data_IF_651249769815
#
_entry.id   IF_651249769815
#
_cell.length_a   1.000
_cell.length_b   1.000
_cell.length_c   1.000
_cell.angle_alpha   90.00
_cell.angle_beta   90.00
_cell.angle_gamma   90.00
#
_symmetry.space_group_name_H-M   'P 1'
#
loop_
_entity.id
_entity.type
_entity.pdbx_description
1 polymer ?
#
# COMPACT_ATOMS: atom_id res chain seq x y z
N UNK A 1 60.01 -6.12 -17.36
CA UNK A 1 59.09 -5.77 -18.70
C UNK A 1 57.74 -5.83 -17.87
N UNK A 2 57.48 -5.03 -18.47
CA UNK A 2 55.77 -4.51 -17.98
C UNK A 2 55.05 -5.03 -19.53
N UNK A 3 54.66 -6.48 -18.77
CA UNK A 3 52.88 -6.69 -20.24
C UNK A 3 52.08 -6.09 -20.28
N UNK A 4 51.73 -5.11 -20.95
CA UNK A 4 50.53 -4.23 -21.32
C UNK A 4 49.86 -5.29 -22.27
N UNK A 5 48.90 -5.57 -21.08
CA UNK A 5 47.63 -6.61 -21.48
C UNK A 5 46.81 -5.69 -22.29
N UNK A 6 46.75 -5.28 -23.93
CA UNK A 6 46.08 -4.51 -24.60
C UNK A 6 44.13 -5.33 -24.59
N UNK A 7 43.53 -4.92 -24.29
CA UNK A 7 41.89 -5.42 -23.52
C UNK A 7 41.55 -5.01 -25.37
N UNK A 8 40.63 -5.78 -26.03
CA UNK A 8 40.67 -5.64 -27.38
C UNK A 8 39.17 -5.16 -27.30
N UNK A 9 38.83 -4.51 -28.62
CA UNK A 9 37.55 -3.23 -28.97
C UNK A 9 36.68 -4.67 -28.52
N UNK A 10 36.32 -5.88 -29.11
CA UNK A 10 35.33 -6.48 -28.74
C UNK A 10 35.39 -6.57 -27.60
N UNK A 11 36.12 -7.14 -26.77
CA UNK A 11 35.43 -7.64 -25.44
C UNK A 11 35.54 -6.16 -24.93
N UNK A 12 35.39 -4.96 -25.02
CA UNK A 12 34.83 -3.48 -24.57
C UNK A 12 32.93 -3.47 -25.17
N UNK A 13 33.13 -4.30 -26.02
CA UNK A 13 31.70 -3.86 -27.09
C UNK A 13 30.86 -5.01 -26.31
N UNK A 14 31.19 -6.18 -25.91
CA UNK A 14 30.58 -7.46 -25.07
C UNK A 14 30.31 -7.14 -23.82
N UNK A 15 31.21 -6.22 -23.23
CA UNK A 15 30.70 -6.09 -21.66
C UNK A 15 29.89 -5.00 -21.72
N UNK A 16 30.12 -3.85 -22.77
CA UNK A 16 28.76 -2.63 -22.60
C UNK A 16 27.67 -3.30 -22.94
N UNK A 17 27.24 -4.49 -23.74
CA UNK A 17 26.09 -4.89 -24.15
C UNK A 17 25.81 -5.82 -23.12
N UNK A 18 26.56 -7.01 -22.01
CA UNK A 18 26.05 -7.31 -21.15
C UNK A 18 25.64 -6.45 -20.22
N UNK A 19 26.22 -5.02 -19.73
CA UNK A 19 25.93 -4.59 -18.59
C UNK A 19 23.88 -3.99 -19.47
N UNK A 20 23.92 -3.74 -20.53
CA UNK A 20 23.12 -2.96 -20.97
C UNK A 20 21.79 -3.83 -20.93
N UNK A 21 22.28 -5.50 -21.16
CA UNK A 21 21.39 -6.91 -21.17
C UNK A 21 20.57 -6.92 -19.42
N UNK A 22 21.58 -7.12 -18.79
CA UNK A 22 21.45 -7.23 -17.33
C UNK A 22 20.75 -6.21 -16.73
N UNK A 23 21.34 -5.08 -16.99
CA UNK A 23 20.72 -3.62 -16.51
C UNK A 23 19.29 -3.92 -16.82
N UNK A 24 18.80 -3.69 -18.02
CA UNK A 24 17.47 -4.16 -18.41
C UNK A 24 16.75 -5.43 -17.84
N UNK A 25 17.25 -5.99 -17.84
CA UNK A 25 16.33 -6.89 -17.05
C UNK A 25 16.34 -6.83 -15.16
N UNK A 26 17.48 -6.10 -14.57
CA UNK A 26 16.93 -6.47 -13.76
C UNK A 26 16.51 -5.22 -13.32
N UNK A 27 16.70 -3.72 -13.97
CA UNK A 27 15.38 -2.76 -13.55
C UNK A 27 14.07 -3.18 -13.82
N UNK A 28 13.48 -4.36 -15.22
CA UNK A 28 12.56 -4.59 -15.43
C UNK A 28 11.98 -5.88 -13.97
N UNK A 29 13.04 -6.37 -13.91
CA UNK A 29 12.41 -7.44 -12.20
C UNK A 29 12.33 -6.76 -11.26
N UNK A 30 12.76 -5.31 -10.83
CA UNK A 30 12.50 -4.60 -9.84
C UNK A 30 11.60 -4.15 -9.82
N UNK A 31 10.95 -3.20 -10.97
CA UNK A 31 9.80 -2.99 -11.13
C UNK A 31 8.29 -3.07 -10.88
N UNK A 32 8.72 -4.47 -11.77
CA UNK A 32 7.79 -5.64 -11.43
C UNK A 32 7.05 -6.68 -10.53
N UNK A 33 8.15 -6.60 -9.51
CA UNK A 33 8.03 -6.73 -7.69
C UNK A 33 7.89 -5.54 -6.92
N UNK A 34 8.23 -4.49 -7.47
CA UNK A 34 7.31 -3.78 -6.08
C UNK A 34 5.93 -2.68 -7.19
N UNK A 35 5.55 -3.58 -7.91
CA UNK A 35 4.25 -3.25 -8.61
C UNK A 35 3.66 -4.66 -8.06
N UNK A 36 4.11 -5.91 -8.39
CA UNK A 36 3.13 -7.15 -7.24
C UNK A 36 2.84 -7.15 -6.03
N UNK A 37 4.27 -5.76 -5.17
CA UNK A 37 4.27 -6.45 -3.53
C UNK A 37 3.20 -5.24 -3.29
N UNK A 38 3.08 -4.22 -4.29
CA UNK A 38 1.65 -2.72 -4.25
C UNK A 38 0.26 -3.87 -4.04
N UNK A 39 0.07 -4.42 -5.01
CA UNK A 39 -0.94 -4.88 -5.65
C UNK A 39 -1.27 -5.84 -4.60
N UNK A 40 -0.61 -6.75 -4.17
CA UNK A 40 -0.71 -7.82 -3.06
C UNK A 40 -1.05 -6.92 -1.46
N UNK A 41 -0.28 -6.13 -1.31
CA UNK A 41 -0.67 -5.43 0.04
C UNK A 41 -2.29 -4.76 -0.20
N UNK A 42 -2.42 -3.85 -1.14
CA UNK A 42 -3.75 -3.54 -1.63
C UNK A 42 -5.02 -4.55 -1.72
N UNK A 43 -4.84 -5.83 -2.22
CA UNK A 43 -5.52 -6.52 -2.41
C UNK A 43 -5.93 -7.64 -0.91
N UNK A 44 -4.79 -7.06 -0.45
CA UNK A 44 -5.08 -7.69 0.98
C UNK A 44 -5.65 -6.47 2.39
N UNK A 45 -5.53 -5.60 2.44
CA UNK A 45 -6.35 -4.40 2.92
C UNK A 45 -8.09 -4.68 2.35
N UNK A 46 -7.78 -4.29 0.84
CA UNK A 46 -9.71 -4.19 0.17
C UNK A 46 -10.24 -5.28 0.79
N UNK A 47 -9.94 -7.06 0.72
CA UNK A 47 -10.15 -7.89 1.34
C UNK A 47 -10.59 -7.55 2.99
N UNK A 48 -9.87 -7.22 3.90
CA UNK A 48 -10.03 -7.40 5.23
C UNK A 48 -10.82 -5.93 5.36
N UNK A 49 -10.78 -4.93 4.57
CA UNK A 49 -11.86 -3.69 4.90
C UNK A 49 -13.31 -4.54 4.39
N UNK A 50 -13.51 -5.11 3.06
CA UNK A 50 -14.46 -5.79 2.70
C UNK A 50 -15.45 -6.77 3.46
N UNK A 51 -14.39 -7.93 4.51
CA UNK A 51 -14.55 -8.67 5.19
C UNK A 51 -15.36 -7.65 6.58
N UNK A 52 -14.68 -7.06 7.48
CA UNK A 52 -15.29 -6.46 8.38
C UNK A 52 -16.24 -5.11 7.77
N UNK A 53 -16.67 -5.12 6.70
CA UNK A 53 -17.68 -4.21 6.66
C UNK A 53 -18.96 -4.86 6.48
N UNK A 54 -18.94 -6.24 6.48
CA UNK A 54 -20.10 -6.98 6.65
C UNK A 54 -20.49 -7.70 8.14
N UNK A 55 -19.74 -7.31 8.58
CA UNK A 55 -19.80 -7.20 10.25
C UNK A 55 -20.53 -5.54 10.95
N UNK A 56 -20.73 -5.00 10.23
CA UNK A 56 -21.03 -3.66 10.28
C UNK A 56 -22.95 -3.42 10.01
N UNK A 57 -23.83 -3.29 10.90
CA UNK A 57 -24.97 -3.12 10.73
C UNK A 57 -25.26 -1.50 10.02
N UNK A 58 -25.71 -1.28 8.90
CA UNK A 58 -26.08 0.15 8.82
C UNK A 58 -27.15 0.82 9.29
N UNK A 59 -28.16 0.01 10.26
CA UNK A 59 -29.10 0.12 11.13
C UNK A 59 -28.81 1.31 12.22
N UNK A 60 -27.23 0.22 13.03
CA UNK A 60 -26.49 0.90 14.45
C UNK A 60 -26.19 2.30 13.61
N UNK A 61 -25.62 2.37 12.46
CA UNK A 61 -25.03 4.06 12.17
C UNK A 61 -26.26 4.68 11.98
N UNK A 62 -27.35 4.61 11.02
CA UNK A 62 -28.32 5.20 10.34
C UNK A 62 -28.71 6.78 11.15
N UNK A 63 -28.81 6.48 12.41
CA UNK A 63 -29.41 7.51 12.85
C UNK A 63 -28.27 8.51 13.69
N UNK A 64 -26.96 8.31 13.48
CA UNK A 64 -26.39 8.68 14.32
C UNK A 64 -25.60 10.10 14.03
N UNK A 65 -25.57 11.10 14.47
CA UNK A 65 -25.70 13.07 14.50
C UNK A 65 -24.17 13.31 15.52
N UNK A 66 -24.10 14.49 15.12
CA UNK A 66 -23.11 15.25 16.26
C UNK A 66 -23.49 15.15 17.19
N UNK A 67 -22.45 14.99 18.32
CA UNK A 67 -22.92 14.77 19.69
C UNK A 67 -23.69 13.41 20.32
N UNK A 68 -23.58 12.58 19.56
CA UNK A 68 -23.77 11.21 19.56
C UNK A 68 -22.74 10.27 20.11
N UNK A 69 -21.35 11.02 20.10
CA UNK A 69 -20.24 9.70 20.37
C UNK A 69 -20.21 9.61 21.95
N UNK A 70 -20.63 9.40 22.44
CA UNK A 70 -21.14 8.91 23.95
C UNK A 70 -22.53 8.12 23.96
N UNK A 71 -22.72 8.01 22.83
CA UNK A 71 -24.41 7.16 22.86
C UNK A 71 -23.71 5.77 22.97
N UNK A 72 -24.21 5.18 23.82
CA UNK A 72 -24.41 3.43 24.10
C UNK A 72 -24.20 2.85 22.49
N UNK A 73 -24.98 3.15 21.51
CA UNK A 73 -24.86 2.95 20.40
C UNK A 73 -23.84 3.39 19.56
N UNK A 74 -22.75 4.28 19.97
CA UNK A 74 -21.75 4.79 19.25
C UNK A 74 -20.71 3.73 19.63
N UNK A 75 -20.84 3.83 21.15
CA UNK A 75 -19.35 3.30 21.73
C UNK A 75 -19.78 1.88 21.59
N UNK A 76 -20.84 1.13 21.12
CA UNK A 76 -21.30 -0.53 20.67
C UNK A 76 -20.49 -0.66 19.26
N UNK A 77 -21.03 0.42 18.33
CA UNK A 77 -20.61 0.45 16.83
C UNK A 77 -18.97 0.66 17.02
N UNK A 78 -17.93 1.64 18.03
CA UNK A 78 -16.98 1.94 18.02
C UNK A 78 -16.15 0.74 18.60
N UNK A 79 -16.31 0.12 19.79
CA UNK A 79 -16.18 -0.97 20.09
C UNK A 79 -15.71 -2.53 19.52
N UNK A 80 -17.02 -2.79 18.38
CA UNK A 80 -17.12 -3.60 17.69
C UNK A 80 -15.69 -3.29 16.53
N UNK A 81 -15.76 -2.14 15.84
CA UNK A 81 -14.51 -1.87 14.81
C UNK A 81 -13.41 -2.01 15.89
N UNK A 82 -12.53 -1.64 16.75
CA UNK A 82 -11.93 -1.79 17.78
C UNK A 82 -11.37 -3.13 17.85
N UNK A 83 -12.73 -4.22 18.11
CA UNK A 83 -12.43 -5.67 18.06
C UNK A 83 -11.80 -5.88 16.80
N UNK A 84 -12.83 -5.90 15.64
CA UNK A 84 -11.77 -6.36 14.87
C UNK A 84 -10.54 -5.83 14.23
N UNK A 85 -10.37 -4.37 14.26
CA UNK A 85 -8.93 -3.87 13.86
C UNK A 85 -8.00 -4.58 14.84
N UNK A 86 -8.25 -5.43 16.08
CA UNK A 86 -7.58 -6.04 17.00
C UNK A 86 -6.79 -7.21 16.75
N UNK A 87 -7.26 -7.86 15.67
CA UNK A 87 -7.09 -8.94 15.45
C UNK A 87 -6.31 -8.97 14.07
N UNK A 88 -5.40 -7.77 13.59
CA UNK A 88 -4.45 -7.70 12.60
C UNK A 88 -3.67 -6.38 13.28
N UNK A 89 -2.38 -6.80 13.03
CA UNK A 89 -1.55 -5.89 13.96
C UNK A 89 -0.51 -4.82 12.67
N UNK A 90 -1.46 -4.87 11.57
CA UNK A 90 -1.14 -3.90 10.78
C UNK A 90 -2.38 -2.90 10.82
N UNK A 91 -3.71 -2.68 11.24
CA UNK A 91 -4.10 -1.87 10.59
C UNK A 91 -4.13 -1.15 12.36
N UNK A 92 -3.97 0.03 12.07
CA UNK A 92 -3.86 0.95 13.56
C UNK A 92 -4.93 1.94 13.72
N UNK A 93 -6.29 1.96 12.68
CA UNK A 93 -7.42 2.61 12.46
C UNK A 93 -8.25 1.87 12.15
N UNK A 94 -9.67 1.95 12.60
CA UNK A 94 -10.88 1.59 12.12
C UNK A 94 -11.87 2.71 12.18
N UNK A 95 -12.48 2.81 10.91
CA UNK A 95 -13.94 4.50 11.01
C UNK A 95 -15.07 4.19 10.22
N UNK A 96 -15.76 4.70 10.06
CA UNK A 96 -16.51 4.77 9.24
C UNK A 96 -16.62 6.20 8.67
N UNK A 97 -17.07 6.63 7.14
CA UNK A 97 -17.19 7.52 6.75
C UNK A 97 -18.55 7.56 6.14
N UNK A 98 -19.69 8.88 6.00
CA UNK A 98 -20.69 9.01 5.50
C UNK A 98 -20.29 10.05 4.16
N UNK A 99 -20.94 9.82 2.93
CA UNK A 99 -20.96 10.71 1.39
C UNK A 99 -22.43 11.59 1.86
N UNK A 100 -21.96 12.58 1.92
CA UNK A 100 -23.38 13.24 1.97
C UNK A 100 -23.54 13.80 0.64
N UNK A 101 -25.10 13.94 0.75
CA UNK A 101 -25.45 14.70 -0.95
C UNK A 101 -24.69 16.12 -1.19
N UNK A 102 -23.76 16.50 -0.65
CA UNK A 102 -23.16 17.70 -1.40
C UNK A 102 -21.93 17.51 -1.67
N UNK A 103 -21.46 15.78 -2.11
CA UNK A 103 -20.18 15.13 -2.15
C UNK A 103 -19.23 15.53 -0.78
N UNK A 104 -19.29 16.08 -0.13
CA UNK A 104 -18.53 16.17 1.37
C UNK A 104 -18.44 14.70 1.98
N UNK A 105 -17.27 14.31 2.58
CA UNK A 105 -17.34 12.96 3.67
C UNK A 105 -16.83 13.42 4.75
N UNK A 106 -17.88 12.87 5.24
CA UNK A 106 -17.55 13.49 7.43
C UNK A 106 -17.01 11.74 7.46
N UNK A 107 -16.96 11.64 8.83
CA UNK A 107 -16.30 11.12 9.83
C UNK A 107 -17.94 10.58 10.56
N UNK A 108 -18.27 9.23 10.79
CA UNK A 108 -19.43 8.76 11.36
C UNK A 108 -19.24 8.30 12.65
N UNK A 109 -18.34 7.21 12.21
CA UNK A 109 -17.91 6.97 13.89
C UNK A 109 -16.20 6.61 13.40
N UNK A 110 -15.55 6.42 14.74
CA UNK A 110 -13.58 6.47 14.84
C UNK A 110 -14.07 5.40 16.05
N UNK A 111 -13.13 4.13 15.86
CA UNK A 111 -13.17 3.43 17.48
C UNK A 111 -11.91 3.62 18.12
N UNK A 112 -10.93 4.70 18.11
CA UNK A 112 -10.61 5.59 19.35
C UNK A 112 -10.87 6.46 20.00
N UNK A 113 -12.17 7.35 19.07
CA UNK A 113 -13.19 8.12 19.78
C UNK A 113 -13.63 8.11 21.38
N UNK A 114 -13.81 6.49 21.83
CA UNK A 114 -14.22 6.41 23.30
C UNK A 114 -12.67 6.37 24.17
N UNK A 115 -11.54 6.34 23.50
CA UNK A 115 -10.46 6.23 24.20
C UNK A 115 -9.39 7.59 24.30
N UNK A 116 -9.74 8.08 23.05
CA UNK A 116 -8.89 9.51 22.66
C UNK A 116 -9.44 9.97 22.22
N UNK A 117 -10.34 10.86 22.84
CA UNK A 117 -11.62 12.25 21.93
C UNK A 117 -10.87 12.99 20.95
N UNK A 118 -9.15 13.38 21.82
CA UNK A 118 -8.53 14.33 21.42
C UNK A 118 -7.97 13.70 20.05
N UNK A 119 -7.45 12.76 20.26
CA UNK A 119 -6.32 12.35 18.67
C UNK A 119 -7.32 11.57 17.75
N UNK A 120 -8.79 11.73 17.62
CA UNK A 120 -9.55 10.93 16.89
C UNK A 120 -10.70 11.93 16.34
N UNK A 121 -11.60 11.32 15.55
CA UNK A 121 -12.53 12.19 14.59
C UNK A 121 -13.96 12.08 15.02
N UNK A 122 -14.31 13.27 15.42
CA UNK A 122 -15.55 13.36 15.58
C UNK A 122 -16.59 13.57 14.75
N UNK A 123 -18.07 12.77 15.10
CA UNK A 123 -19.23 12.72 13.84
C UNK A 123 -19.61 14.57 13.59
N UNK A 124 -19.45 14.28 11.91
CA UNK A 124 -19.82 15.32 11.05
C UNK A 124 -18.34 15.74 10.74
N UNK A 125 -17.08 15.96 11.34
CA UNK A 125 -15.95 16.26 11.11
C UNK A 125 -15.71 15.93 9.52
N UNK A 126 -15.28 16.61 8.48
CA UNK A 126 -14.88 16.99 7.43
C UNK A 126 -13.51 15.77 7.28
N UNK A 127 -13.82 14.93 6.46
CA UNK A 127 -12.36 14.31 5.97
C UNK A 127 -11.41 15.23 4.99
N UNK A 128 -10.63 15.15 5.44
CA UNK A 128 -9.11 15.67 4.44
C UNK A 128 -8.53 14.71 3.83
N UNK A 129 -8.71 13.60 4.00
CA UNK A 129 -7.78 12.46 2.78
C UNK A 129 -8.29 13.15 1.53
N UNK A 130 -6.94 12.75 0.83
CA UNK A 130 -6.88 13.07 -1.07
C UNK A 130 -7.66 12.35 -1.29
N UNK A 131 -8.23 10.73 -1.17
CA UNK A 131 -8.68 9.65 -1.29
C UNK A 131 -10.04 9.52 -1.90
N UNK A 132 -11.00 11.01 -2.03
CA UNK A 132 -12.17 11.11 -2.09
C UNK A 132 -12.63 10.17 -3.62
N UNK A 133 -12.19 10.21 -4.37
CA UNK A 133 -12.31 9.18 -5.47
C UNK A 133 -12.47 7.62 -5.45
N UNK A 134 -11.54 7.20 -4.41
CA UNK A 134 -11.17 5.81 -3.94
C UNK A 134 -12.64 5.99 -2.87
N UNK A 135 -13.14 6.57 -2.22
CA UNK A 135 -14.04 6.93 -0.96
C UNK A 135 -15.37 6.79 -2.00
N UNK A 136 -15.23 7.28 -3.02
CA UNK A 136 -16.68 7.26 -3.63
C UNK A 136 -17.10 6.23 -4.21
N UNK A 137 -15.83 5.45 -4.75
CA UNK A 137 -15.97 4.18 -5.67
C UNK A 137 -16.20 3.34 -4.66
N UNK A 138 -15.32 3.14 -3.45
CA UNK A 138 -15.96 2.10 -2.61
C UNK A 138 -16.97 2.11 -1.73
N UNK A 139 -18.23 2.76 -2.26
CA UNK A 139 -19.90 2.71 -1.96
C UNK A 139 -20.44 1.60 -2.81
N UNK A 140 -19.30 1.01 -3.89
CA UNK A 140 -20.16 0.14 -4.71
C UNK A 140 -18.99 -1.31 -4.92
N UNK A 141 -17.81 -1.12 -4.73
CA UNK A 141 -16.85 -2.66 -4.49
C UNK A 141 -15.73 -2.08 -3.53
N UNK A 142 -15.15 -2.89 -2.38
CA UNK A 142 -13.92 -2.66 -1.82
C UNK A 142 -12.64 -2.11 -2.67
N UNK A 143 -11.96 -0.71 -2.49
CA UNK A 143 -11.64 -0.14 -3.14
C UNK A 143 -10.15 0.43 -1.85
N UNK A 144 -8.92 0.33 -2.45
CA UNK A 144 -7.48 1.22 -1.67
C UNK A 144 -7.08 2.23 -2.00
N UNK A 145 -6.07 3.13 -1.51
CA UNK A 145 -5.41 4.07 -1.83
C UNK A 145 -4.68 3.47 -3.13
N UNK A 146 -4.40 4.62 -3.74
CA UNK A 146 -3.08 4.32 -4.60
C UNK A 146 -1.95 4.64 -3.89
N UNK A 147 -1.73 5.84 -3.24
CA UNK A 147 -0.32 5.65 -2.54
C UNK A 147 -0.69 6.02 -1.05
N UNK A 148 0.30 5.61 0.22
CA UNK A 148 0.24 6.25 1.05
C UNK A 148 0.51 8.08 1.26
N UNK A 149 -0.63 8.75 2.17
CA UNK A 149 -1.18 9.96 1.70
C UNK A 149 -0.67 10.61 3.89
N UNK A 150 -0.59 11.75 4.17
CA UNK A 150 -0.66 12.34 5.38
C UNK A 150 -1.68 13.13 5.23
N UNK A 151 -2.35 13.06 6.77
CA UNK A 151 -3.38 13.64 7.33
C UNK A 151 -3.25 14.37 8.92
N UNK A 152 -3.98 15.00 9.44
CA UNK A 152 -3.35 15.64 10.96
C UNK A 152 -3.96 14.57 11.56
N UNK A 153 -3.56 13.15 11.38
CA UNK A 153 -3.86 12.07 11.72
C UNK A 153 -2.87 11.50 11.97
N UNK A 154 -2.15 11.02 10.98
CA UNK A 154 -0.88 10.63 10.47
C UNK A 154 -0.82 10.22 9.34
N UNK A 155 0.28 9.37 8.97
CA UNK A 155 0.37 8.68 7.71
C UNK A 155 0.32 7.42 7.25
N UNK A 156 -0.74 7.20 6.11
CA UNK A 156 -1.09 6.09 6.14
C UNK A 156 -1.60 5.53 4.81
N UNK A 157 -1.49 3.83 4.49
CA UNK A 157 -2.53 3.63 3.61
C UNK A 157 -3.18 3.01 4.11
N UNK A 158 -4.58 3.53 2.97
CA UNK A 158 -6.23 2.99 3.59
C UNK A 158 -6.44 2.32 2.60
N UNK A 159 -7.78 1.63 2.73
CA UNK A 159 -8.42 0.72 2.53
C UNK A 159 -9.73 1.22 2.94
N UNK A 160 -11.42 0.87 2.09
CA UNK A 160 -12.41 1.43 2.00
C UNK A 160 -13.10 0.38 1.90
N UNK A 161 -15.05 -0.07 2.18
CA UNK A 161 -15.74 -0.99 1.87
C UNK A 161 -17.22 -0.38 1.80
N UNK A 162 -18.35 -0.95 1.39
CA UNK A 162 -19.32 -0.26 1.30
C UNK A 162 -19.75 -0.86 2.30
N UNK A 163 -20.47 -0.41 3.26
CA UNK A 163 -21.62 -0.71 4.43
C UNK A 163 -22.62 -0.91 3.31
N UNK A 164 -23.72 -2.22 3.82
CA UNK A 164 -24.84 -2.29 2.54
C UNK A 164 -25.86 -2.25 4.09
N UNK A 165 -26.72 -1.21 3.01
CA UNK A 165 -27.95 -1.29 3.94
C UNK A 165 -29.05 -2.08 3.47
N UNK A 166 -28.98 -3.16 2.47
CA UNK A 166 -29.88 -3.68 2.17
C UNK A 166 -30.80 -4.83 3.10
N UNK A 167 -30.23 -5.11 4.11
CA UNK A 167 -30.77 -5.63 5.26
C UNK A 167 -31.29 -5.09 6.49
N UNK A 168 -31.23 -3.68 6.35
CA UNK A 168 -31.57 -2.17 7.19
C UNK A 168 -33.16 -2.18 7.32
N UNK A 169 -33.88 -2.66 6.42
CA UNK A 169 -35.33 -1.84 6.36
C UNK A 169 -35.50 -0.39 6.32
N UNK A 170 -34.30 0.06 6.37
CA UNK A 170 -34.13 1.66 6.31
C UNK A 170 -34.46 2.00 4.76
N UNK A 171 -34.77 3.01 4.02
CA UNK A 171 -35.43 3.82 3.17
C UNK A 171 -33.97 4.20 2.53
N UNK A 172 -32.81 3.07 2.01
CA UNK A 172 -32.08 3.10 1.53
C UNK A 172 -30.62 4.48 1.17
N UNK A 173 -30.38 5.42 2.18
CA UNK A 173 -29.93 6.78 1.86
C UNK A 173 -28.78 6.73 2.93
N UNK A 174 -28.38 5.87 3.36
CA UNK A 174 -27.14 5.99 4.27
C UNK A 174 -25.95 5.70 3.20
N UNK A 175 -25.34 6.39 2.59
CA UNK A 175 -24.06 6.37 1.70
C UNK A 175 -23.00 6.11 2.52
N UNK A 176 -22.66 4.70 3.30
CA UNK A 176 -21.83 5.16 4.21
C UNK A 176 -20.38 3.75 3.85
N UNK A 177 -18.71 3.98 4.14
CA UNK A 177 -17.89 3.15 4.14
C UNK A 177 -16.97 2.98 4.96
N UNK A 178 -16.87 1.42 5.57
CA UNK A 178 -15.84 1.20 6.39
C UNK A 178 -14.61 1.75 5.74
N UNK A 179 -13.59 1.80 6.46
CA UNK A 179 -12.36 2.54 6.23
C UNK A 179 -11.14 1.45 7.43
N UNK A 180 -10.21 1.31 7.05
CA UNK A 180 -8.94 0.87 8.00
C UNK A 180 -7.60 1.69 7.33
N UNK A 181 -6.76 1.85 8.11
CA UNK A 181 -5.80 2.53 8.40
C UNK A 181 -4.45 1.83 8.48
N UNK A 182 -3.48 1.18 7.32
CA UNK A 182 -2.38 1.14 7.64
C UNK A 182 -1.46 2.01 7.67
N UNK A 183 -0.04 1.63 8.84
CA UNK A 183 0.52 3.27 8.80
C UNK A 183 1.89 2.98 7.00
N UNK A 184 1.86 4.04 6.80
CA UNK A 184 2.70 4.38 5.64
C UNK A 184 4.40 3.53 5.77
N UNK A 185 4.47 3.58 6.74
CA UNK A 185 5.82 2.97 7.29
C UNK A 185 5.72 1.49 6.93
N UNK A 186 4.64 0.52 7.64
CA UNK A 186 4.64 -0.69 7.32
C UNK A 186 4.01 -1.17 5.54
N UNK A 187 3.08 0.09 5.47
CA UNK A 187 3.48 0.00 3.76
C UNK A 187 4.74 -0.28 2.97
N UNK A 188 5.48 0.81 2.83
CA UNK A 188 6.81 1.29 2.35
C UNK A 188 7.39 -0.47 2.85
N UNK A 189 7.70 -0.63 4.41
CA UNK A 189 8.69 -1.64 4.21
C UNK A 189 7.86 -3.51 4.07
N UNK A 190 6.97 -3.25 3.61
CA UNK A 190 6.53 -4.31 2.73
C UNK A 190 6.74 -4.30 1.58
N UNK A 191 6.78 -3.21 0.75
CA UNK A 191 7.03 -2.86 -0.56
C UNK A 191 8.24 -2.87 -0.69
N UNK A 192 9.24 -2.12 -0.12
CA UNK A 192 10.41 -2.05 -0.56
C UNK A 192 11.17 -2.82 -0.65
N UNK A 193 10.82 -4.53 -0.38
CA UNK A 193 12.05 -5.68 -1.03
C UNK A 193 12.75 -5.52 -1.95
N UNK A 194 12.14 -5.14 -3.01
CA UNK A 194 12.68 -5.03 -4.41
C UNK A 194 14.17 -4.34 -4.43
N UNK A 195 14.79 -3.60 -3.37
CA UNK A 195 16.35 -3.81 -3.18
C UNK A 195 17.23 -4.84 -2.96
N UNK A 196 17.39 -5.73 -2.58
CA UNK A 196 17.85 -7.14 -2.77
C UNK A 196 18.08 -7.39 -4.70
N UNK A 197 16.97 -7.21 -5.45
CA UNK A 197 16.98 -7.86 -7.22
C UNK A 197 18.05 -6.33 -7.41
N UNK A 198 17.94 -5.49 -6.80
CA UNK A 198 19.20 -4.02 -7.79
C UNK A 198 20.55 -4.85 -7.14
N UNK A 199 20.79 -5.50 -6.08
CA UNK A 199 22.23 -6.04 -5.29
C UNK A 199 22.42 -7.10 -6.56
N UNK A 200 21.47 -7.97 -5.97
CA UNK A 200 21.74 -9.26 -7.01
C UNK A 200 22.34 -9.15 -8.49
N UNK A 201 21.80 -7.65 -9.37
CA UNK A 201 21.56 -7.36 -10.44
C UNK A 201 22.86 -6.86 -10.89
N UNK A 202 23.22 -5.75 -9.80
CA UNK A 202 24.80 -4.91 -9.44
C UNK A 202 25.85 -6.37 -9.60
N UNK A 203 25.87 -7.84 -8.83
CA UNK A 203 26.49 -8.60 -8.85
C UNK A 203 26.66 -9.42 -9.97
N UNK A 204 26.06 -9.56 -10.33
CA UNK A 204 25.64 -10.30 -11.56
C UNK A 204 26.94 -9.69 -12.90
N UNK A 205 26.24 -8.22 -13.31
CA UNK A 205 27.13 -7.25 -14.13
C UNK A 205 28.28 -7.63 -13.40
N UNK A 206 28.85 -7.26 -12.53
CA UNK A 206 30.16 -7.55 -11.89
C UNK A 206 31.24 -8.87 -12.39
N UNK A 207 29.94 -10.01 -12.27
CA UNK A 207 30.88 -11.52 -12.43
C UNK A 207 30.82 -11.52 -14.08
N UNK A 208 29.62 -11.31 -14.90
CA UNK A 208 29.81 -11.46 -16.28
C UNK A 208 31.08 -10.29 -16.83
N UNK A 209 30.94 -9.50 -16.65
CA UNK A 209 32.08 -8.38 -16.81
C UNK A 209 33.28 -9.23 -16.39
N UNK A 210 33.58 -9.09 -15.54
CA UNK A 210 34.23 -10.15 -14.92
C UNK A 210 34.91 -11.27 -15.90
N UNK A 211 34.27 -12.22 -16.00
CA UNK A 211 34.72 -13.20 -16.55
C UNK A 211 35.13 -13.32 -18.01
N UNK A 212 34.53 -11.74 -18.47
CA UNK A 212 34.88 -11.44 -20.25
C UNK A 212 36.35 -11.05 -20.22
N UNK A 213 36.57 -10.18 -19.22
CA UNK A 213 37.58 -9.84 -19.17
C UNK A 213 38.97 -11.02 -18.86
N UNK A 214 38.66 -11.64 -17.87
CA UNK A 214 39.88 -13.00 -17.79
C UNK A 214 39.06 -13.71 -18.56
N UNK A 215 38.12 -14.68 -19.05
CA UNK A 215 38.84 -15.64 -20.24
C UNK A 215 38.40 -15.26 -21.30
N UNK A 216 38.43 -14.06 -21.87
CA UNK A 216 38.75 -13.33 -23.07
C UNK A 216 40.29 -13.12 -23.52
N UNK A 217 41.17 -13.08 -22.47
CA UNK A 217 42.85 -13.07 -23.11
C UNK A 217 43.04 -14.40 -23.85
N UNK A 218 43.59 -13.97 -24.74
CA UNK A 218 43.85 -14.46 -25.69
C UNK A 218 45.70 -14.93 -24.91
N UNK A 219 46.07 -15.98 -24.98
CA UNK A 219 47.40 -16.21 -24.73
C UNK A 219 48.54 -15.72 -25.42
N UNK A 220 49.16 -15.27 -25.37
CA UNK A 220 50.53 -14.65 -26.30
C UNK A 220 50.88 -15.85 -26.66
N UNK A 221 51.03 -15.77 -27.69
CA UNK A 221 51.59 -16.88 -28.34
C UNK A 221 52.94 -16.60 -28.04
N UNK A 222 53.87 -17.88 -27.56
CA UNK A 222 55.08 -17.54 -27.53
C UNK A 222 55.73 -17.70 -28.71
N UNK A 223 56.52 -16.58 -29.61
CA UNK A 223 57.38 -16.89 -30.17
C UNK A 223 58.71 -18.02 -29.43
N UNK A 224 58.51 -18.91 -30.33
CA UNK A 224 59.54 -19.85 -29.83
C UNK A 224 60.57 -19.35 -31.16
N UNK A 225 62.10 -19.55 -30.24
CA UNK A 225 63.14 -19.06 -30.89
C UNK A 225 63.60 -19.87 -32.23
#
# INVERSE_FOLDING_TARGET
>A
MTCTCSVSTKQWVSAILVIIIIGALTLFAYTSAEDSLSDAVQDGMKSTVGVMATQVNASDIANLKPGDETSPQYVAVANNLKTMRSMNDHIVNAYILKVNPDQSVTFLVDDLYPADPQGSAKIGEVSTSPDKMEIFHALSVPTASKAPYTTKYGSFMSAYAPIDDSYAGSTGNTKAVLAIDMPAADYVAATSRGAAILVTGIVAIIIAVGAIFVFGRKPSAGTAP
#
